data_IF_500940555775
#
_entry.id   IF_500940555775
#
_cell.length_a   1.000
_cell.length_b   1.000
_cell.length_c   1.000
_cell.angle_alpha   90.00
_cell.angle_beta   90.00
_cell.angle_gamma   90.00
#
_symmetry.space_group_name_H-M   'P 1'
#
loop_
_entity.id
_entity.type
_entity.pdbx_description
1 polymer ?
#
# COMPACT_ATOMS: atom_id res chain seq x y z
N UNK A 1 -8.66 0.60 15.72
CA UNK A 1 -7.51 0.01 16.87
C UNK A 1 -6.27 0.65 16.29
N UNK A 2 -5.57 1.43 16.50
CA UNK A 2 -4.56 1.86 15.95
C UNK A 2 -3.23 1.25 16.56
N UNK A 3 -2.45 -0.28 15.83
CA UNK A 3 -1.29 -0.56 15.53
C UNK A 3 -0.10 0.53 15.66
N UNK A 4 0.70 0.60 16.67
CA UNK A 4 1.20 1.44 16.85
C UNK A 4 2.70 0.49 16.42
N UNK A 5 3.30 0.32 15.26
CA UNK A 5 4.53 0.15 15.07
C UNK A 5 5.73 0.67 14.63
N UNK A 6 6.42 1.23 15.43
CA UNK A 6 8.02 1.95 14.82
C UNK A 6 8.58 1.42 14.29
N UNK A 7 8.91 2.15 12.74
CA UNK A 7 9.77 2.00 11.72
C UNK A 7 9.35 2.40 10.55
N UNK A 8 9.97 3.65 9.77
CA UNK A 8 10.03 4.05 8.82
C UNK A 8 8.03 3.76 7.96
N UNK A 9 7.70 5.10 7.97
CA UNK A 9 7.01 5.81 7.11
C UNK A 9 5.77 4.12 6.57
N UNK A 10 4.73 3.96 7.06
CA UNK A 10 3.79 3.01 6.26
C UNK A 10 2.89 3.77 6.02
N UNK A 11 2.90 3.66 4.28
CA UNK A 11 1.80 4.44 3.13
C UNK A 11 0.68 3.18 3.31
N UNK A 12 -0.29 3.24 3.44
CA UNK A 12 -2.07 2.63 3.39
C UNK A 12 -2.34 3.45 1.73
N UNK A 13 -2.14 2.73 0.43
CA UNK A 13 -2.82 2.44 -0.37
C UNK A 13 -4.58 2.10 -0.39
N UNK A 14 -4.90 3.12 0.49
CA UNK A 14 -6.43 3.37 0.45
C UNK A 14 -6.90 3.82 -0.64
N UNK A 15 -7.17 3.08 -1.77
CA UNK A 15 -8.38 3.10 -2.77
C UNK A 15 -9.52 3.36 -2.39
N UNK A 16 -9.90 3.72 -1.54
CA UNK A 16 -11.35 4.27 -1.01
C UNK A 16 -11.04 5.24 -0.33
N UNK A 17 -12.56 6.72 -0.73
CA UNK A 17 -12.46 8.08 -1.58
C UNK A 17 -13.21 8.63 0.02
N UNK A 18 -12.40 8.29 1.36
CA UNK A 18 -12.94 8.58 2.59
C UNK A 18 -11.96 8.73 3.60
N UNK A 19 -10.81 9.01 3.59
CA UNK A 19 -9.63 9.54 4.53
C UNK A 19 -9.02 10.99 3.81
N UNK A 20 -8.65 11.89 5.06
CA UNK A 20 -7.99 13.06 4.73
C UNK A 20 -6.73 13.00 4.22
N UNK A 21 -5.71 12.04 3.99
CA UNK A 21 -4.55 11.70 3.45
C UNK A 21 -4.89 11.90 1.88
N UNK A 22 -3.75 12.00 1.10
CA UNK A 22 -3.57 12.10 -0.25
C UNK A 22 -3.48 11.04 -0.60
N UNK A 23 -4.73 11.00 -1.80
CA UNK A 23 -4.95 9.55 -2.34
C UNK A 23 -4.48 9.81 -3.84
N UNK A 24 -3.17 8.76 -3.91
CA UNK A 24 -2.72 8.48 -5.60
C UNK A 24 -3.11 7.63 -6.35
N UNK A 25 -3.12 7.84 -7.92
CA UNK A 25 -3.68 7.02 -8.72
C UNK A 25 -2.52 6.13 -8.69
N UNK A 26 -1.31 5.79 -8.72
CA UNK A 26 -0.46 4.53 -8.69
C UNK A 26 1.01 4.89 -7.45
N UNK A 27 1.56 4.12 -7.18
CA UNK A 27 3.05 3.97 -6.51
C UNK A 27 3.82 4.54 -6.93
N UNK A 28 3.94 5.20 -8.27
CA UNK A 28 4.81 6.36 -8.90
C UNK A 28 4.56 7.44 -8.51
N UNK A 29 3.46 8.10 -8.37
CA UNK A 29 2.87 9.35 -8.01
C UNK A 29 2.98 9.92 -6.83
N UNK A 30 3.73 8.74 -5.61
CA UNK A 30 4.08 9.16 -4.79
C UNK A 30 5.19 9.75 -4.54
N UNK A 31 5.50 11.19 -4.30
CA UNK A 31 6.71 12.18 -4.08
C UNK A 31 7.86 11.51 -3.31
N UNK A 32 7.30 10.75 -2.23
CA UNK A 32 8.11 10.49 -0.68
C UNK A 32 8.80 9.09 -1.37
N UNK A 33 9.31 8.06 -0.84
CA UNK A 33 10.07 6.58 -0.40
C UNK A 33 9.32 5.82 -0.10
N UNK A 34 8.85 5.01 -0.71
CA UNK A 34 8.25 3.75 0.04
C UNK A 34 8.49 2.67 -0.05
N UNK A 35 8.58 2.33 1.70
CA UNK A 35 9.38 1.28 2.07
C UNK A 35 8.16 -0.36 1.68
N UNK A 36 7.51 0.52 2.44
CA UNK A 36 6.12 -1.29 2.76
C UNK A 36 4.85 -1.23 2.11
N UNK A 37 4.41 -1.87 0.83
CA UNK A 37 2.65 -1.65 0.20
C UNK A 37 2.46 -2.49 0.95
N UNK A 38 1.23 -1.83 1.90
CA UNK A 38 -0.20 -2.48 2.06
C UNK A 38 -1.54 -2.43 1.39
N UNK A 39 -1.90 -4.32 1.02
CA UNK A 39 -2.78 -4.34 -0.16
C UNK A 39 -3.98 -4.93 0.60
N UNK A 40 -5.00 -4.24 0.26
CA UNK A 40 -6.35 -4.50 0.89
C UNK A 40 -7.36 -4.65 -0.39
N UNK A 41 -6.91 -5.10 -1.36
CA UNK A 41 -7.41 -5.56 -2.86
C UNK A 41 -7.88 -7.38 -2.96
N UNK A 42 -8.75 -7.53 -4.14
CA UNK A 42 -8.89 -9.11 -4.08
C UNK A 42 -7.16 -9.88 -5.25
N UNK A 43 -7.11 -11.18 -4.56
CA UNK A 43 -5.91 -11.31 -4.91
C UNK A 43 -5.21 -11.33 -6.33
N UNK A 44 -6.66 -11.56 -7.40
CA UNK A 44 -6.27 -11.26 -8.96
C UNK A 44 -5.85 -9.86 -9.02
N UNK A 45 -5.97 -8.61 -8.19
CA UNK A 45 -5.17 -7.28 -8.66
C UNK A 45 -3.99 -6.95 -8.06
N UNK A 46 -3.30 -7.89 -7.10
CA UNK A 46 -2.28 -7.82 -6.25
C UNK A 46 -1.05 -7.78 -7.02
N UNK A 47 -1.25 -8.39 -7.99
CA UNK A 47 -0.03 -9.04 -8.71
C UNK A 47 0.53 -7.76 -9.70
N UNK A 48 -0.75 -6.92 -10.10
CA UNK A 48 -0.18 -5.32 -10.31
C UNK A 48 0.25 -4.41 -9.40
N UNK A 49 0.11 -4.71 -8.40
CA UNK A 49 0.44 -4.04 -7.63
C UNK A 49 1.92 -4.14 -6.79
N UNK A 50 2.15 -4.98 -6.64
CA UNK A 50 3.06 -5.76 -6.60
C UNK A 50 4.33 -5.18 -7.74
N UNK A 51 3.68 -5.46 -8.85
CA UNK A 51 4.79 -5.15 -9.78
C UNK A 51 5.19 -3.73 -9.66
N UNK A 52 4.14 -2.77 -9.71
CA UNK A 52 4.60 -0.98 -9.12
C UNK A 52 5.47 -1.39 -7.77
N UNK A 53 5.63 -1.82 -6.54
CA UNK A 53 6.14 -2.59 -5.56
C UNK A 53 7.63 -2.26 -5.97
N UNK A 54 8.03 -3.32 -6.89
CA UNK A 54 8.61 -3.44 -7.33
C UNK A 54 9.49 -2.13 -8.12
N UNK A 55 9.13 -1.65 -9.11
CA UNK A 55 9.37 -0.72 -9.51
C UNK A 55 9.87 0.24 -8.84
N UNK A 56 9.40 1.12 -7.62
CA UNK A 56 9.58 2.08 -6.95
C UNK A 56 10.67 1.57 -5.60
N UNK A 57 10.98 0.27 -5.75
CA UNK A 57 11.84 -0.68 -4.74
C UNK A 57 11.09 -0.69 -4.00
N UNK A 58 10.32 -1.02 -3.35
CA UNK A 58 9.62 -0.75 -2.16
C UNK A 58 10.07 -2.40 -1.37
N UNK A 59 10.46 -2.23 0.07
CA UNK A 59 11.21 -3.17 0.90
C UNK A 59 10.60 -4.58 1.33
N UNK A 60 9.30 -4.04 1.49
CA UNK A 60 8.17 -5.15 1.87
C UNK A 60 6.76 -5.42 0.90
N UNK A 61 5.89 -5.93 0.98
CA UNK A 61 4.50 -6.13 0.26
C UNK A 61 4.01 -6.91 1.77
N UNK A 62 2.86 -6.40 2.36
CA UNK A 62 1.90 -7.26 2.84
C UNK A 62 0.44 -6.89 2.18
N UNK A 63 -0.10 -8.22 2.18
CA UNK A 63 -1.92 -8.18 1.89
C UNK A 63 -2.71 -8.72 2.91
N UNK A 64 -3.77 -8.35 3.21
CA UNK A 64 -4.67 -8.76 3.78
C UNK A 64 -5.66 -9.49 3.29
N UNK A 65 -5.90 -10.80 3.38
CA UNK A 65 -6.99 -11.20 2.43
C UNK A 65 -8.21 -11.41 4.21
N UNK A 66 -9.32 -10.56 3.66
CA UNK A 66 -10.79 -10.95 3.88
C UNK A 66 -11.40 -12.41 3.91
N UNK A 67 -11.48 -13.49 4.62
CA UNK A 67 -12.49 -14.26 4.87
C UNK A 67 -13.92 -14.28 5.21
N UNK A 68 -14.78 -13.75 4.60
CA UNK A 68 -16.14 -13.94 5.50
C UNK A 68 -16.24 -15.72 5.51
#
# INVERSE_FOLDING_TARGET
MPLSIPFGKLFIVLLSNTVPEPCYPDLASIPEQVDVVDIFRRSEDVLTIVEEAIKIRAKAVWMQFRTT
#
